data_IF_978560676195
#
_entry.id   IF_978560676195
#
_cell.length_a   1.000
_cell.length_b   1.000
_cell.length_c   1.000
_cell.angle_alpha   90.00
_cell.angle_beta   90.00
_cell.angle_gamma   90.00
#
_symmetry.space_group_name_H-M   'P 1'
#
loop_
_entity.id
_entity.type
_entity.pdbx_description
1 polymer ?
#
# COMPACT_ATOMS: atom_id res chain seq x y z
N UNK A 1 30.03 34.46 -13.85
CA UNK A 1 30.14 33.34 -12.94
C UNK A 1 29.11 33.20 -11.82
N UNK A 2 28.31 34.11 -11.72
CA UNK A 2 27.63 34.20 -10.51
C UNK A 2 26.21 33.48 -10.99
N UNK A 3 25.36 33.96 -12.19
CA UNK A 3 24.00 33.58 -12.23
C UNK A 3 24.05 32.41 -13.03
N UNK A 4 25.01 31.92 -13.44
CA UNK A 4 25.09 29.85 -13.82
C UNK A 4 24.90 28.99 -12.82
N UNK A 5 25.85 29.54 -11.08
CA UNK A 5 25.87 28.90 -10.42
C UNK A 5 24.32 29.10 -9.21
N UNK A 6 23.66 30.43 -9.27
CA UNK A 6 22.31 30.90 -8.74
C UNK A 6 21.14 29.94 -9.60
N UNK A 7 21.48 29.88 -11.22
CA UNK A 7 20.29 29.25 -11.40
C UNK A 7 20.58 27.59 -11.49
N UNK A 8 21.98 27.19 -11.09
CA UNK A 8 21.54 25.84 -11.03
C UNK A 8 21.53 25.49 -9.56
N UNK A 9 21.83 26.31 -8.75
CA UNK A 9 21.53 26.35 -7.24
C UNK A 9 19.87 26.26 -7.42
N UNK A 10 19.17 27.20 -7.72
CA UNK A 10 17.58 26.98 -7.73
C UNK A 10 16.88 25.40 -8.77
N UNK A 11 17.46 25.01 -10.01
CA UNK A 11 16.94 24.09 -10.34
C UNK A 11 17.91 22.74 -9.42
N UNK A 12 18.57 22.67 -8.54
CA UNK A 12 18.58 21.59 -7.72
C UNK A 12 17.85 21.70 -6.24
N UNK A 13 17.22 22.96 -6.27
CA UNK A 13 16.46 22.80 -5.18
C UNK A 13 15.11 22.83 -5.52
N UNK A 14 14.72 22.86 -6.66
CA UNK A 14 13.41 22.91 -6.99
C UNK A 14 13.59 21.03 -7.81
N UNK A 15 14.26 20.18 -8.15
CA UNK A 15 14.47 19.00 -8.73
C UNK A 15 14.71 18.23 -6.85
N UNK A 16 15.14 18.88 -5.85
CA UNK A 16 15.09 17.67 -4.53
C UNK A 16 13.68 18.07 -4.25
N UNK A 17 12.85 19.85 -4.30
CA UNK A 17 11.21 19.71 -4.00
C UNK A 17 11.08 18.46 -4.88
N UNK A 18 10.79 17.81 -6.03
CA UNK A 18 10.09 17.05 -6.54
C UNK A 18 10.12 15.91 -6.34
N UNK A 19 10.70 15.43 -5.44
CA UNK A 19 11.08 13.98 -4.99
C UNK A 19 10.42 13.73 -3.52
N UNK A 20 10.20 14.78 -3.31
CA UNK A 20 9.43 14.49 -1.73
C UNK A 20 7.93 14.34 -1.70
N UNK A 21 6.99 13.81 -2.91
CA UNK A 21 6.18 13.36 -2.83
C UNK A 21 5.91 12.06 -2.92
N UNK A 22 6.99 11.49 -3.24
CA UNK A 22 6.95 9.89 -3.14
C UNK A 22 7.18 9.69 -1.73
N UNK A 23 6.15 9.99 -0.84
CA UNK A 23 6.00 9.00 0.29
C UNK A 23 5.77 7.23 -0.44
N UNK A 24 6.80 6.68 -1.27
CA UNK A 24 6.49 5.29 -1.38
C UNK A 24 5.57 4.65 -0.03
N UNK A 25 4.36 4.87 -0.43
CA UNK A 25 3.17 4.21 0.18
C UNK A 25 3.47 2.89 -0.09
N UNK A 26 4.08 1.88 0.93
CA UNK A 26 4.06 0.77 1.21
C UNK A 26 2.94 0.35 0.63
N UNK A 27 2.94 -0.25 -0.14
CA UNK A 27 1.74 -0.75 -1.34
C UNK A 27 0.86 -1.17 0.13
N UNK A 28 -0.42 -0.23 0.63
CA UNK A 28 -1.36 -0.46 1.39
C UNK A 28 -1.79 -1.75 1.65
N UNK A 29 -2.12 -3.25 2.07
CA UNK A 29 -2.75 -4.28 1.40
C UNK A 29 -4.14 -4.11 1.60
N UNK A 30 -4.78 -3.19 2.58
CA UNK A 30 -6.00 -3.44 3.09
C UNK A 30 -6.08 -1.89 3.34
N UNK A 31 -7.45 -1.32 3.78
CA UNK A 31 -7.82 0.33 4.54
C UNK A 31 -7.80 -0.31 5.81
N UNK A 32 -6.74 0.42 6.86
CA UNK A 32 -6.52 0.41 8.48
C UNK A 32 -7.89 0.38 8.86
N UNK A 33 -8.20 -0.40 10.17
CA UNK A 33 -9.35 -0.90 11.04
C UNK A 33 -10.33 -1.57 10.42
N UNK A 34 -10.16 -2.09 9.12
CA UNK A 34 -11.32 -2.52 8.12
C UNK A 34 -10.85 -3.82 8.60
N UNK A 35 -12.49 -4.69 8.79
CA UNK A 35 -12.35 -5.96 8.84
C UNK A 35 -13.18 -6.52 7.89
N UNK A 36 -12.53 -7.85 7.26
CA UNK A 36 -13.05 -8.58 6.11
C UNK A 36 -12.68 -9.85 5.81
N UNK A 37 -13.14 -10.80 4.93
CA UNK A 37 -12.70 -12.05 4.58
C UNK A 37 -12.26 -12.19 3.41
N UNK A 38 -10.73 -13.42 3.78
CA UNK A 38 -10.38 -13.80 1.78
C UNK A 38 -10.48 -15.46 2.26
N UNK A 39 -11.36 -15.70 1.39
CA UNK A 39 -11.67 -16.95 1.48
C UNK A 39 -13.01 -17.56 2.81
N UNK A 40 -12.40 -18.55 3.39
CA UNK A 40 -13.21 -18.58 5.03
C UNK A 40 -11.95 -17.96 6.22
N UNK A 41 -11.40 -17.25 5.96
CA UNK A 41 -10.61 -17.13 7.22
C UNK A 41 -11.02 -14.74 7.18
N UNK A 42 -11.16 -15.01 8.34
CA UNK A 42 -11.50 -13.71 8.94
C UNK A 42 -10.15 -12.98 9.59
N UNK A 43 -10.49 -11.51 8.85
CA UNK A 43 -9.15 -10.51 8.32
C UNK A 43 -9.71 -9.11 9.34
N UNK A 44 -8.67 -8.64 10.23
CA UNK A 44 -8.38 -7.33 10.44
C UNK A 44 -7.08 -6.49 9.70
N UNK A 45 -7.88 -5.33 9.15
CA UNK A 45 -6.66 -4.48 8.80
C UNK A 45 -5.73 -3.90 10.12
N UNK A 46 -4.65 -4.28 10.16
CA UNK A 46 -3.02 -3.65 11.21
C UNK A 46 -3.81 -1.76 10.48
N UNK A 47 -3.40 -1.19 11.57
CA UNK A 47 -2.93 0.58 11.36
C UNK A 47 -2.08 0.98 10.68
N UNK A 48 -0.85 -0.47 10.45
CA UNK A 48 -0.07 0.05 9.01
C UNK A 48 -0.45 -0.64 7.51
N UNK A 49 -1.53 -0.72 7.61
CA UNK A 49 -1.86 -1.33 6.19
C UNK A 49 -1.90 -3.02 6.05
N UNK A 50 -1.52 -3.70 7.04
CA UNK A 50 -1.19 -5.17 6.98
C UNK A 50 -2.07 -6.30 7.19
N UNK A 51 -2.29 -6.79 6.25
CA UNK A 51 -3.76 -7.71 6.72
C UNK A 51 -3.46 -9.21 8.01
N UNK A 52 -4.27 -9.33 8.79
CA UNK A 52 -4.28 -9.85 10.06
C UNK A 52 -4.89 -11.53 10.06
N UNK A 53 -4.73 -11.92 9.09
CA UNK A 53 -6.26 -13.12 9.29
C UNK A 53 -5.99 -14.42 9.87
N UNK A 54 -7.43 -14.88 10.72
CA UNK A 54 -7.21 -16.57 11.07
C UNK A 54 -6.52 -17.46 9.75
N UNK A 55 -6.53 -19.05 10.37
CA UNK A 55 -5.57 -19.68 9.63
C UNK A 55 -6.18 -20.33 9.61
N UNK A 56 -7.07 -20.56 8.97
CA UNK A 56 -8.70 -22.04 8.49
C UNK A 56 -8.34 -22.51 7.41
N UNK A 57 -7.85 -23.45 7.20
CA UNK A 57 -7.85 -24.43 6.38
C UNK A 57 -8.63 -24.31 5.49
N UNK A 58 -8.90 -23.78 4.23
CA UNK A 58 -10.55 -23.31 3.37
C UNK A 58 -10.61 -24.49 2.34
N UNK A 59 -11.69 -25.18 2.01
CA UNK A 59 -11.91 -26.52 1.77
C UNK A 59 -11.59 -25.37 -0.12
N UNK A 60 -10.96 -25.83 -0.89
CA UNK A 60 -11.55 -24.82 -2.24
C UNK A 60 -11.63 -25.98 -2.98
N UNK A 61 -13.00 -26.48 -2.73
CA UNK A 61 -13.95 -27.89 -3.72
C UNK A 61 -13.20 -27.81 -5.39
N UNK A 62 -12.75 -27.76 -6.04
CA UNK A 62 -13.07 -27.87 -7.37
C UNK A 62 -14.56 -28.09 -7.74
N UNK A 63 -15.38 -28.45 -6.85
CA UNK A 63 -17.21 -28.67 -7.03
C UNK A 63 -17.75 -27.94 -5.58
N UNK A 64 -17.49 -27.05 -5.21
CA UNK A 64 -18.45 -26.25 -4.46
C UNK A 64 -18.59 -25.25 -5.31
N UNK A 65 -19.78 -25.59 -6.76
CA UNK A 65 -20.35 -24.49 -6.78
C UNK A 65 -20.64 -23.19 -5.95
N UNK A 66 -20.99 -22.17 -6.35
CA UNK A 66 -21.92 -21.14 -5.82
C UNK A 66 -23.10 -21.63 -5.80
N UNK A 67 -24.00 -21.83 -4.35
CA UNK A 67 -24.97 -21.97 -4.11
C UNK A 67 -25.38 -20.85 -3.44
N UNK A 68 -25.82 -20.16 -4.24
CA UNK A 68 -26.99 -18.40 -3.89
C UNK A 68 -26.30 -17.43 -3.01
#
# INVERSE_FOLDING_TARGET
MNIMKTTLFFIFATLLILQVANCADSEQECEPGSTFQRGCNSCHCSPTGVAVCTKKGCLTAPDAAEVN
#
